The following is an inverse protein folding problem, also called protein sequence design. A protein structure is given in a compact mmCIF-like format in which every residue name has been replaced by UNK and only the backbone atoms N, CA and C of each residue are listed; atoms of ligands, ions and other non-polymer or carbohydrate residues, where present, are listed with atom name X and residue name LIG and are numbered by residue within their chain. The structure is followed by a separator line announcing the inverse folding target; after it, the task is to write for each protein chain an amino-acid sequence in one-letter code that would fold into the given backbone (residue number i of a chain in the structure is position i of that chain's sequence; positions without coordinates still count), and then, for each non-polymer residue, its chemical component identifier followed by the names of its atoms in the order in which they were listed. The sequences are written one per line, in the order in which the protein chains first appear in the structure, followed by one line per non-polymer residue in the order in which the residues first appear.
data_IF_098730571731
#
_entry.id   IF_098730571731
#
_cell.length_a   1.000
_cell.length_b   1.000
_cell.length_c   1.000
_cell.angle_alpha   90.00
_cell.angle_beta   90.00
_cell.angle_gamma   90.00
#
_symmetry.space_group_name_H-M   'P 1'
#
loop_
_entity.id
_entity.type
_entity.pdbx_description
1 polymer ?
#
# COMPACT_ATOMS: atom_id res chain seq x y z
N UNK A 1 -0.35 8.46 15.19
CA UNK A 1 -0.78 9.32 14.78
C UNK A 1 -1.65 9.14 13.36
N UNK A 2 -2.66 9.26 13.24
CA UNK A 2 -3.86 9.22 12.58
C UNK A 2 -3.97 10.54 11.34
N UNK A 3 -3.20 10.24 10.37
CA UNK A 3 -3.53 10.69 8.60
C UNK A 3 -4.08 11.65 8.98
N UNK A 4 -3.57 12.99 9.01
CA UNK A 4 -4.30 14.38 9.19
C UNK A 4 -4.82 15.01 8.18
N UNK A 5 -5.47 14.11 7.37
CA UNK A 5 -6.10 15.21 6.16
C UNK A 5 -7.08 14.23 5.34
N UNK A 6 -6.53 13.21 5.47
CA UNK A 6 -7.57 12.06 4.40
C UNK A 6 -8.89 11.66 4.93
N UNK A 7 -9.82 11.83 4.31
CA UNK A 7 -10.87 11.67 4.56
C UNK A 7 -11.67 10.03 3.76
N UNK A 8 -10.98 9.36 4.86
CA UNK A 8 -11.23 7.64 4.19
C UNK A 8 -12.53 7.49 3.87
N UNK A 9 -13.47 7.77 4.34
CA UNK A 9 -14.98 7.78 3.80
C UNK A 9 -15.08 8.49 2.22
N UNK A 10 -14.23 9.19 2.07
CA UNK A 10 -14.70 9.47 0.70
C UNK A 10 -13.62 8.64 -0.20
N UNK A 11 -12.49 8.21 -0.07
CA UNK A 11 -11.88 7.13 -0.24
C UNK A 11 -12.47 5.90 -0.72
N UNK A 12 -13.58 5.57 0.68
CA UNK A 12 -13.65 4.24 0.39
C UNK A 12 -15.10 4.34 -0.82
N UNK A 13 -15.06 5.04 -1.36
CA UNK A 13 -16.38 5.53 -2.26
C UNK A 13 -15.44 4.64 -3.80
N UNK A 14 -13.96 4.94 -3.69
CA UNK A 14 -13.22 4.27 -5.24
C UNK A 14 -12.71 3.62 -4.34
N UNK A 15 -12.81 1.91 -4.22
CA UNK A 15 -12.25 0.38 -3.61
C UNK A 15 -11.05 0.45 -4.51
N UNK A 16 -10.59 0.75 -5.74
CA UNK A 16 -9.36 1.04 -6.39
C UNK A 16 -7.98 1.96 -5.38
N UNK A 17 -8.42 2.89 -5.22
CA UNK A 17 -7.45 3.81 -4.62
C UNK A 17 -7.33 3.99 -3.33
N UNK A 18 -8.27 3.29 -2.79
CA UNK A 18 -8.77 2.60 -1.08
C UNK A 18 -7.63 1.87 -1.36
N UNK A 19 -7.20 0.70 -1.57
CA UNK A 19 -6.89 -0.01 -2.20
C UNK A 19 -5.23 0.25 -1.72
N UNK A 20 -4.60 0.86 -3.00
CA UNK A 20 -3.51 1.45 -3.14
C UNK A 20 -3.07 2.35 -2.31
N UNK A 21 -3.97 3.17 -1.50
CA UNK A 21 -3.79 4.19 -0.25
C UNK A 21 -3.21 3.08 0.96
N UNK A 22 -4.04 2.14 1.12
CA UNK A 22 -3.89 1.25 2.19
C UNK A 22 -2.96 0.62 2.36
N UNK A 23 -2.56 -0.23 0.85
CA UNK A 23 -0.84 -0.85 0.77
C UNK A 23 -0.03 0.29 1.18
N UNK A 24 0.02 1.16 0.52
CA UNK A 24 1.04 2.51 0.83
C UNK A 24 1.31 2.66 2.40
N UNK A 25 -0.16 2.82 3.25
CA UNK A 25 0.20 3.35 4.44
C UNK A 25 0.93 1.98 5.30
N UNK A 26 0.38 0.55 5.16
CA UNK A 26 0.65 -0.76 5.47
C UNK A 26 2.39 -0.89 5.45
N UNK A 27 2.63 -0.38 3.51
CA UNK A 27 4.03 -0.92 3.82
C UNK A 27 5.41 0.33 4.28
N UNK A 28 4.71 1.70 3.92
CA UNK A 28 5.78 2.68 4.18
C UNK A 28 5.61 2.97 5.51
N UNK A 29 4.95 2.87 6.26
CA UNK A 29 4.63 3.28 7.53
C UNK A 29 3.84 1.88 8.92
N UNK A 30 4.03 1.01 8.08
CA UNK A 30 3.36 -0.29 9.41
C UNK A 30 2.26 -0.28 9.60
N UNK A 31 1.43 0.90 9.04
CA UNK A 31 -0.10 0.99 9.81
C UNK A 31 -0.91 0.13 9.16
N UNK A 32 -1.72 -0.59 10.30
CA UNK A 32 -2.32 -1.83 10.34
C UNK A 32 -2.31 -2.67 11.11
N UNK A 33 -3.23 -3.36 11.33
CA UNK A 33 -3.52 -4.46 12.40
C UNK A 33 -3.18 -5.75 11.04
N UNK A 34 -3.64 -5.88 9.83
CA UNK A 34 -4.03 -7.08 8.96
C UNK A 34 -1.98 -7.89 7.96
N UNK A 35 -1.92 -8.38 8.00
CA UNK A 35 -0.57 -9.09 6.81
C UNK A 35 -0.96 -8.59 5.76
N UNK A 36 0.06 -8.13 4.63
CA UNK A 36 0.09 -7.88 3.76
C UNK A 36 -0.09 -8.93 2.66
N UNK A 37 -1.23 -9.42 1.66
CA UNK A 37 -2.20 -10.29 0.74
C UNK A 37 -1.03 -9.88 -0.37
N UNK A 38 -0.04 -10.70 -0.48
CA UNK A 38 0.88 -10.65 -2.04
C UNK A 38 -0.04 -10.58 -3.41
N UNK A 39 -1.25 -10.91 -3.51
CA UNK A 39 -1.73 -11.16 -4.78
C UNK A 39 -2.48 -9.75 -4.66
N UNK A 40 -2.58 -8.71 -3.73
CA UNK A 40 -2.99 -7.13 -3.98
C UNK A 40 -1.94 -6.61 -3.86
N UNK A 41 -1.01 -6.73 -3.63
CA UNK A 41 0.32 -6.09 -3.62
C UNK A 41 1.01 -6.15 -4.98
N UNK A 42 1.15 -7.20 -5.66
CA UNK A 42 1.53 -7.83 -6.94
C UNK A 42 0.08 -7.03 -7.86
N UNK A 43 -1.03 -6.74 -7.59
CA UNK A 43 -2.06 -6.58 -8.65
C UNK A 43 -1.98 -5.05 -8.64
N UNK A 44 -1.43 -3.84 -7.68
CA UNK A 44 -1.15 -2.57 -7.79
C UNK A 44 0.75 -2.20 -7.75
N UNK A 45 1.51 -3.01 -7.94
CA UNK A 45 2.62 -3.34 -7.66
C UNK A 45 3.22 -1.85 -8.71
N UNK A 46 2.84 -1.48 -9.85
CA UNK A 46 3.16 -0.88 -10.77
C UNK A 46 2.09 0.79 -10.15
N UNK A 47 1.30 1.00 -10.06
CA UNK A 47 0.64 2.24 -9.10
C UNK A 47 1.42 2.49 -7.88
N UNK A 48 1.65 1.38 -6.59
CA UNK A 48 2.31 2.13 -5.91
C UNK A 48 3.47 3.13 -5.50
N UNK A 49 3.22 4.31 -4.93
CA UNK A 49 4.36 4.89 -3.97
C UNK A 49 4.93 4.80 -2.54
N UNK A 50 6.19 3.40 -2.72
CA UNK A 50 6.47 3.22 -1.99
C UNK A 50 8.11 3.71 -1.38
N UNK A 51 8.27 3.73 -0.40
CA UNK A 51 9.59 4.20 -0.03
C UNK A 51 10.54 3.68 -0.74
N UNK A 52 11.45 4.27 -1.11
CA UNK A 52 12.16 3.04 -2.31
C UNK A 52 13.27 1.90 -1.43
N UNK A 53 13.46 2.01 -0.46
CA UNK A 53 14.21 1.18 0.22
C UNK A 53 13.39 -0.11 0.43
N UNK A 54 12.13 0.52 1.01
CA UNK A 54 10.68 -0.52 1.16
C UNK A 54 10.62 -1.30 -0.77
N UNK A 55 10.43 -0.64 -1.56
CA UNK A 55 10.25 -1.13 -2.51
C UNK A 55 11.23 -1.71 -2.95
N UNK A 56 12.41 -1.62 -2.92
CA UNK A 56 13.66 -2.79 -3.38
C UNK A 56 13.49 -3.87 -2.37
N UNK A 57 13.18 -4.01 -1.44
CA UNK A 57 13.33 -5.28 -0.58
C UNK A 57 12.07 -6.10 -0.92
N UNK A 58 10.72 -5.62 -1.03
CA UNK A 58 9.63 -6.47 -1.30
C UNK A 58 9.98 -7.14 -3.05
N UNK A 59 10.47 -5.67 -3.79
CA UNK A 59 11.03 -6.36 -5.48
C UNK A 59 11.48 -7.64 -5.35
N UNK A 60 12.91 -7.41 -4.48
CA UNK A 60 13.83 -9.03 -3.97
C UNK A 60 12.61 -10.07 -3.26
N UNK A 61 11.84 -9.80 -3.16
CA UNK A 61 10.91 -10.91 -2.40
C UNK A 61 10.12 -11.71 -3.44
N UNK A 62 9.23 -10.39 -4.22
CA UNK A 62 8.03 -10.94 -4.82
C UNK A 62 8.84 -11.12 -6.25
N UNK A 63 9.62 -11.12 -6.76
CA UNK A 63 10.43 -11.70 -8.05
C UNK A 63 9.33 -10.38 -9.27
N UNK A 64 9.66 -9.04 -8.43
CA UNK A 64 8.80 -8.08 -9.88
C UNK A 64 10.08 -7.37 -10.28
N UNK A 65 10.31 -6.81 -11.54
CA UNK A 65 11.16 -5.85 -11.95
C UNK A 65 10.82 -5.20 -12.61
#
# INVERSE_FOLDING_TARGET
MHNWSTDEKKLKKDPEKYAIWRLEQMVNFGIGKEKLKISELKKYWSRLSLDPARRKFLELLLHES
#
